data_IF_455163189412
#
_entry.id   IF_455163189412
#
_cell.length_a   1.000
_cell.length_b   1.000
_cell.length_c   1.000
_cell.angle_alpha   90.00
_cell.angle_beta   90.00
_cell.angle_gamma   90.00
#
_symmetry.space_group_name_H-M   'P 1'
#
loop_
_entity.id
_entity.type
_entity.pdbx_description
1 polymer ?
#
# COMPACT_ATOMS: atom_id res chain seq x y z
N UNK A 1 -19.62 -45.41 29.68
CA UNK A 1 -19.46 -45.43 28.29
C UNK A 1 -18.96 -43.85 27.32
N UNK A 2 -17.74 -44.62 26.56
CA UNK A 2 -17.69 -43.09 25.76
C UNK A 2 -18.03 -42.08 24.88
N UNK A 3 -17.77 -41.32 25.28
CA UNK A 3 -17.57 -39.84 24.55
C UNK A 3 -18.57 -39.93 23.35
N UNK A 4 -19.09 -39.03 22.57
CA UNK A 4 -19.50 -38.75 21.00
C UNK A 4 -18.18 -38.12 20.42
N UNK A 5 -17.75 -38.60 19.24
CA UNK A 5 -16.83 -37.67 17.98
C UNK A 5 -18.09 -37.13 17.16
N UNK A 6 -17.67 -36.02 16.66
CA UNK A 6 -18.08 -35.55 14.71
C UNK A 6 -18.24 -35.98 13.59
N UNK A 7 -19.12 -35.10 13.39
CA UNK A 7 -19.39 -34.67 11.43
C UNK A 7 -20.14 -35.02 10.72
N UNK A 8 -20.84 -34.63 10.50
CA UNK A 8 -21.00 -34.02 8.86
C UNK A 8 -22.32 -32.97 8.91
N UNK A 9 -21.96 -31.70 8.42
CA UNK A 9 -23.12 -31.02 7.23
C UNK A 9 -23.58 -31.15 5.92
N UNK A 10 -25.02 -31.81 6.06
CA UNK A 10 -25.39 -32.33 4.83
C UNK A 10 -27.30 -31.34 4.73
N UNK A 11 -26.95 -30.26 3.68
CA UNK A 11 -28.01 -29.92 3.40
C UNK A 11 -28.11 -29.66 2.03
N UNK A 12 -28.91 -30.67 1.38
CA UNK A 12 -29.78 -30.83 -0.02
C UNK A 12 -30.55 -30.50 -0.08
N UNK A 13 -31.21 -29.50 -1.04
CA UNK A 13 -32.70 -29.77 -1.86
C UNK A 13 -32.81 -28.90 -2.70
N UNK A 14 -31.92 -28.55 -4.28
CA UNK A 14 -32.54 -28.58 -5.37
C UNK A 14 -33.56 -27.20 -5.91
N UNK A 15 -33.83 -26.82 -6.70
CA UNK A 15 -33.66 -27.83 -8.45
C UNK A 15 -33.77 -26.02 -8.98
N UNK A 16 -32.85 -26.35 -10.59
CA UNK A 16 -33.49 -25.52 -11.68
C UNK A 16 -32.29 -24.55 -12.42
N UNK A 17 -31.70 -25.98 -13.12
CA UNK A 17 -31.21 -25.17 -14.58
C UNK A 17 -30.48 -26.50 -15.25
N UNK A 18 -31.11 -26.99 -16.55
CA UNK A 18 -30.44 -28.17 -17.15
C UNK A 18 -28.78 -28.05 -17.49
N UNK A 19 -28.30 -29.65 -17.83
CA UNK A 19 -26.96 -29.28 -17.95
C UNK A 19 -26.81 -29.68 -19.51
N UNK A 20 -27.39 -29.06 -20.19
CA UNK A 20 -27.24 -29.06 -21.57
C UNK A 20 -26.89 -27.91 -22.99
N UNK A 21 -26.43 -26.52 -22.12
CA UNK A 21 -25.65 -25.89 -23.21
C UNK A 21 -23.55 -25.63 -22.39
N UNK A 22 -23.37 -27.02 -21.40
CA UNK A 22 -21.96 -27.14 -21.31
C UNK A 22 -21.30 -27.30 -22.08
N UNK A 23 -21.26 -27.07 -23.28
CA UNK A 23 -20.96 -28.25 -24.82
C UNK A 23 -20.22 -26.42 -25.79
N UNK A 24 -20.49 -25.55 -25.56
CA UNK A 24 -20.14 -24.88 -26.48
C UNK A 24 -19.26 -23.57 -25.66
N UNK A 25 -17.73 -24.73 -24.46
CA UNK A 25 -16.98 -23.35 -23.94
C UNK A 25 -15.60 -24.70 -24.18
N UNK A 26 -15.48 -24.98 -25.56
CA UNK A 26 -14.10 -25.67 -26.09
C UNK A 26 -13.57 -24.40 -26.20
N UNK A 27 -12.39 -24.99 -25.29
CA UNK A 27 -10.79 -24.30 -24.93
C UNK A 27 -10.75 -22.87 -25.94
N UNK A 28 -10.93 -22.03 -25.43
CA UNK A 28 -10.13 -20.80 -25.88
C UNK A 28 -8.66 -20.87 -25.62
N UNK A 29 -7.87 -21.68 -26.56
CA UNK A 29 -6.23 -21.30 -26.42
C UNK A 29 -6.10 -20.38 -25.90
N UNK A 30 -4.95 -19.91 -25.09
CA UNK A 30 -5.01 -18.57 -24.49
C UNK A 30 -4.00 -17.91 -25.90
N UNK A 31 -4.66 -17.41 -26.43
CA UNK A 31 -3.88 -16.69 -27.54
C UNK A 31 -2.67 -15.86 -26.90
N UNK A 32 -1.44 -16.71 -27.06
CA UNK A 32 -0.20 -15.62 -27.18
C UNK A 32 -0.34 -14.49 -28.15
N UNK A 33 -1.08 -13.27 -27.52
CA UNK A 33 -1.12 -11.95 -28.53
C UNK A 33 0.05 -11.83 -29.37
N UNK A 34 -0.28 -12.37 -30.77
CA UNK A 34 0.69 -12.54 -31.98
C UNK A 34 0.97 -10.80 -31.91
N UNK A 35 1.97 -10.53 -31.36
CA UNK A 35 2.20 -9.03 -31.35
C UNK A 35 2.37 -8.07 -33.01
N UNK A 36 1.49 -7.23 -32.83
CA UNK A 36 0.96 -7.22 -34.04
C UNK A 36 2.08 -6.49 -35.31
N UNK A 37 2.22 -7.02 -36.35
CA UNK A 37 2.99 -7.09 -37.25
C UNK A 37 2.95 -5.40 -38.17
N UNK A 38 3.39 -4.56 -37.89
CA UNK A 38 3.35 -3.23 -38.50
C UNK A 38 3.37 -3.56 -40.24
N UNK A 39 2.53 -3.15 -41.17
CA UNK A 39 3.09 -3.77 -42.66
C UNK A 39 3.19 -1.96 -43.24
N UNK A 40 2.19 -1.20 -43.00
CA UNK A 40 2.00 0.32 -44.04
C UNK A 40 1.80 1.41 -42.79
N UNK A 41 2.43 2.33 -43.30
CA UNK A 41 2.33 3.88 -42.09
C UNK A 41 1.84 4.78 -43.60
N UNK A 42 0.76 5.53 -43.44
CA UNK A 42 0.18 6.46 -44.41
C UNK A 42 0.42 7.97 -43.45
N UNK A 43 0.49 9.07 -44.21
CA UNK A 43 0.32 10.01 -43.53
C UNK A 43 -0.16 11.14 -44.33
N UNK A 44 -1.42 11.57 -43.70
CA UNK A 44 -1.98 13.01 -43.57
C UNK A 44 -1.82 14.36 -43.70
N UNK A 45 -2.14 15.24 -44.40
CA UNK A 45 -2.01 16.32 -44.44
C UNK A 45 -3.81 16.93 -43.60
N UNK A 46 -3.90 17.88 -42.94
CA UNK A 46 -4.51 19.29 -42.36
C UNK A 46 -5.53 18.80 -42.74
N UNK A 47 -6.00 18.15 -44.22
CA UNK A 47 -7.11 18.42 -45.29
C UNK A 47 -7.58 16.63 -45.05
N UNK A 48 -6.65 15.86 -44.60
CA UNK A 48 -6.97 14.20 -44.77
C UNK A 48 -6.49 13.92 -46.32
N UNK A 49 -5.66 14.35 -47.02
CA UNK A 49 -5.37 14.24 -48.36
C UNK A 49 -3.65 13.34 -48.03
N UNK A 50 -3.40 12.44 -48.71
CA UNK A 50 -2.27 11.75 -48.36
C UNK A 50 -0.96 12.40 -48.72
N UNK A 51 -0.30 12.80 -47.90
CA UNK A 51 0.89 13.30 -48.06
C UNK A 51 2.51 12.39 -48.43
N UNK A 52 2.13 11.22 -47.86
CA UNK A 52 3.13 9.83 -48.01
C UNK A 52 2.74 8.61 -47.15
N UNK A 53 3.52 7.99 -48.24
CA UNK A 53 3.40 6.54 -47.82
C UNK A 53 4.96 5.80 -47.18
N UNK A 54 4.64 5.13 -46.02
CA UNK A 54 6.05 4.25 -45.37
C UNK A 54 5.53 3.09 -45.30
N UNK A 55 6.20 2.58 -46.84
CA UNK A 55 5.65 0.51 -46.84
C UNK A 55 7.06 0.02 -46.09
N UNK A 56 6.54 -0.51 -45.18
CA UNK A 56 7.37 -1.37 -44.45
C UNK A 56 7.91 -2.86 -44.49
N UNK A 57 6.36 -3.61 -45.44
CA UNK A 57 6.48 -4.86 -45.75
C UNK A 57 5.12 -4.67 -47.53
N UNK A 58 6.31 -4.81 -48.21
CA UNK A 58 5.92 -4.71 -49.86
C UNK A 58 5.04 -5.79 -50.16
N UNK A 59 5.00 -6.78 -49.36
CA UNK A 59 3.94 -8.17 -49.77
C UNK A 59 2.87 -7.97 -49.16
N UNK A 60 2.00 -6.70 -48.91
CA UNK A 60 1.01 -6.11 -47.87
C UNK A 60 -0.40 -6.09 -49.18
N UNK A 61 -1.10 -6.46 -49.18
CA UNK A 61 -2.14 -6.87 -50.21
C UNK A 61 -3.68 -5.62 -50.06
N UNK A 62 -3.48 -4.72 -48.89
CA UNK A 62 -4.13 -3.41 -48.56
C UNK A 62 -3.45 -2.46 -49.00
N UNK A 63 -4.35 -1.65 -49.43
CA UNK A 63 -4.09 -0.33 -50.05
C UNK A 63 -4.54 1.29 -49.42
N UNK A 64 -4.01 1.98 -50.03
CA UNK A 64 -4.97 3.70 -49.09
C UNK A 64 -5.94 3.71 -49.43
N UNK A 65 -6.66 2.98 -50.70
CA UNK A 65 -7.85 2.94 -51.39
C UNK A 65 -9.41 2.12 -50.82
N UNK A 66 -8.38 1.03 -49.63
CA UNK A 66 -9.30 0.12 -49.13
C UNK A 66 -9.62 0.86 -48.00
N UNK A 67 -8.56 1.90 -47.43
CA UNK A 67 -8.92 2.55 -45.63
C UNK A 67 -10.22 3.67 -46.26
N UNK A 68 -10.10 4.06 -47.41
CA UNK A 68 -10.70 5.25 -47.65
C UNK A 68 -12.51 4.53 -48.03
N UNK A 69 -12.20 3.14 -48.40
CA UNK A 69 -13.92 2.82 -48.34
C UNK A 69 -14.63 2.40 -47.17
N UNK A 70 -13.67 1.91 -45.99
CA UNK A 70 -13.77 1.95 -44.32
C UNK A 70 -14.19 2.81 -43.56
N UNK A 71 -13.19 4.26 -43.94
CA UNK A 71 -13.49 5.18 -43.38
C UNK A 71 -14.78 5.52 -42.85
N UNK A 72 -15.13 5.78 -41.62
CA UNK A 72 -16.56 6.94 -41.56
C UNK A 72 -16.79 8.23 -42.37
N UNK A 73 -17.85 8.51 -42.69
CA UNK A 73 -18.34 10.00 -43.13
C UNK A 73 -17.98 10.96 -42.26
N UNK A 74 -17.65 10.25 -40.85
CA UNK A 74 -17.50 11.33 -39.69
C UNK A 74 -15.65 11.66 -39.60
N UNK A 75 -15.21 10.50 -40.15
CA UNK A 75 -13.73 10.39 -40.05
C UNK A 75 -13.35 9.76 -39.25
N UNK A 76 -12.14 9.55 -38.99
CA UNK A 76 -11.43 8.83 -37.37
C UNK A 76 -10.95 9.49 -36.36
N UNK A 77 -11.36 9.09 -35.63
CA UNK A 77 -10.37 9.93 -34.34
C UNK A 77 -9.13 9.35 -34.02
N UNK A 78 -8.50 9.95 -32.81
CA UNK A 78 -7.06 9.89 -32.62
C UNK A 78 -7.18 8.57 -31.93
N UNK A 79 -6.36 7.85 -32.11
CA UNK A 79 -6.32 6.26 -31.44
C UNK A 79 -7.26 5.17 -31.89
N UNK A 80 -8.42 5.85 -32.38
CA UNK A 80 -9.32 4.89 -33.34
C UNK A 80 -9.10 3.31 -34.13
N UNK A 81 -9.44 2.49 -33.89
CA UNK A 81 -8.92 1.30 -35.48
C UNK A 81 -9.84 1.18 -35.84
N UNK A 82 -10.17 0.81 -37.03
CA UNK A 82 -10.87 0.20 -38.27
C UNK A 82 -10.16 -1.12 -38.39
N UNK A 83 -11.40 -2.46 -38.55
CA UNK A 83 -11.11 -3.32 -39.15
C UNK A 83 -11.15 -3.82 -40.35
N UNK A 84 -10.34 -4.60 -41.09
CA UNK A 84 -10.33 -4.87 -42.60
C UNK A 84 -9.73 -6.06 -42.56
N UNK A 85 -10.42 -6.80 -42.51
CA UNK A 85 -10.84 -8.80 -42.38
C UNK A 85 -8.90 -8.63 -41.44
N UNK A 86 -8.02 -9.15 -41.20
CA UNK A 86 -6.73 -9.51 -40.75
C UNK A 86 -5.98 -8.67 -40.43
N UNK A 87 -6.45 -7.59 -41.10
CA UNK A 87 -5.58 -5.96 -41.29
C UNK A 87 -6.62 -4.59 -40.18
N UNK A 88 -5.74 -3.99 -39.36
CA UNK A 88 -6.32 -2.92 -38.69
C UNK A 88 -5.51 -1.49 -38.77
N UNK A 89 -6.42 -0.88 -39.40
CA UNK A 89 -5.87 1.06 -39.39
C UNK A 89 -5.78 1.82 -37.74
N UNK A 90 -4.89 2.01 -37.62
CA UNK A 90 -4.58 2.72 -36.27
C UNK A 90 -4.10 4.44 -36.49
N UNK A 91 -5.51 5.59 -36.28
CA UNK A 91 -4.89 6.85 -36.73
C UNK A 91 -4.64 6.87 -35.25
N UNK A 92 -3.39 7.96 -35.78
CA UNK A 92 -2.42 9.02 -34.55
C UNK A 92 -2.71 10.46 -34.85
N UNK A 93 -2.82 11.36 -34.48
CA UNK A 93 -2.67 12.58 -34.26
C UNK A 93 -1.86 13.63 -33.79
N UNK A 94 -0.79 14.00 -34.35
CA UNK A 94 0.11 14.99 -34.52
C UNK A 94 0.22 15.92 -35.06
N UNK A 95 -0.45 17.06 -34.22
CA UNK A 95 -0.11 18.81 -34.79
C UNK A 95 -1.04 18.39 -36.19
N UNK A 96 -0.49 18.85 -37.35
CA UNK A 96 -1.34 19.34 -38.61
C UNK A 96 -0.85 18.07 -39.34
N UNK A 97 -0.42 16.46 -39.29
CA UNK A 97 -0.69 15.65 -39.15
C UNK A 97 -1.17 14.26 -38.69
N UNK A 98 -1.82 13.65 -39.43
CA UNK A 98 -2.18 12.56 -39.19
C UNK A 98 -2.21 11.16 -39.83
N UNK A 99 -0.90 10.37 -38.40
CA UNK A 99 -0.84 9.23 -39.13
C UNK A 99 -1.36 7.70 -38.65
N UNK A 100 -1.92 7.16 -39.99
CA UNK A 100 -2.78 5.74 -40.10
C UNK A 100 -1.71 4.84 -40.29
N UNK A 101 -1.63 3.60 -39.03
CA UNK A 101 -0.62 2.38 -39.14
C UNK A 101 -1.29 1.55 -39.68
N UNK A 102 -1.48 0.41 -40.41
CA UNK A 102 -1.72 -0.59 -40.90
C UNK A 102 -1.32 -2.08 -40.40
N UNK A 103 -1.70 -2.62 -39.44
CA UNK A 103 -0.99 -3.73 -38.86
C UNK A 103 -1.55 -4.83 -38.86
N UNK A 104 -1.34 -6.02 -38.99
CA UNK A 104 -1.43 -7.40 -38.93
C UNK A 104 -2.00 -7.75 -37.68
N UNK A 105 -3.19 -8.00 -37.60
CA UNK A 105 -3.29 -7.94 -35.97
C UNK A 105 -3.77 -6.67 -35.31
N UNK A 106 -4.38 -6.78 -33.94
CA UNK A 106 -4.54 -5.13 -32.93
C UNK A 106 -3.36 -5.07 -32.28
N UNK A 107 -2.93 -3.48 -32.19
CA UNK A 107 -1.94 -3.36 -31.96
C UNK A 107 -2.53 -3.21 -29.93
N UNK A 108 -1.88 -3.90 -29.10
CA UNK A 108 -1.74 -3.81 -27.49
C UNK A 108 -2.04 -2.18 -27.01
N UNK A 109 -2.53 -1.96 -26.02
CA UNK A 109 -2.90 -0.45 -25.90
C UNK A 109 -1.46 -0.02 -25.07
N UNK A 110 -0.47 -0.99 -24.57
CA UNK A 110 1.04 -0.10 -24.41
C UNK A 110 1.55 0.07 -25.85
N UNK A 111 1.82 -0.46 -26.73
CA UNK A 111 1.75 -0.22 -28.31
C UNK A 111 1.54 0.86 -28.86
N UNK A 112 0.01 1.28 -28.65
CA UNK A 112 -0.71 2.42 -28.68
C UNK A 112 0.02 3.32 -28.03
N UNK A 113 0.19 3.91 -26.91
CA UNK A 113 0.23 4.79 -26.15
C UNK A 113 1.91 4.71 -26.05
N UNK A 114 2.75 3.78 -26.54
CA UNK A 114 4.47 4.36 -26.81
C UNK A 114 4.37 4.77 -28.53
N UNK A 115 3.12 4.59 -29.24
CA UNK A 115 3.69 5.18 -30.53
C UNK A 115 2.91 6.78 -30.70
N UNK A 116 1.91 6.90 -29.46
CA UNK A 116 1.54 7.95 -29.54
C UNK A 116 2.37 8.97 -29.02
N UNK A 117 3.54 8.53 -27.51
CA UNK A 117 4.43 9.17 -27.04
C UNK A 117 5.54 9.98 -27.99
N UNK A 118 5.90 8.56 -28.87
CA UNK A 118 7.27 8.58 -30.19
C UNK A 118 6.85 10.04 -30.83
N UNK A 119 5.16 10.02 -31.70
CA UNK A 119 5.18 10.64 -32.27
C UNK A 119 4.77 12.48 -31.98
N UNK A 120 4.19 11.93 -30.22
CA UNK A 120 4.39 13.63 -30.13
C UNK A 120 6.04 14.36 -29.64
N UNK A 121 6.88 12.93 -28.95
CA UNK A 121 8.29 13.70 -28.47
C UNK A 121 8.66 13.72 -30.34
N UNK A 122 8.37 13.22 -31.77
CA UNK A 122 9.20 13.53 -32.96
C UNK A 122 8.41 14.92 -33.19
N UNK A 123 7.19 15.25 -33.04
CA UNK A 123 6.76 16.77 -33.51
C UNK A 123 7.32 17.55 -32.81
N UNK A 124 7.84 17.46 -31.39
CA UNK A 124 8.48 18.15 -30.55
C UNK A 124 9.97 18.67 -31.00
N UNK A 125 10.75 17.45 -31.41
CA UNK A 125 11.75 18.09 -32.54
C UNK A 125 12.26 18.17 -33.79
N UNK A 126 11.07 18.10 -34.93
CA UNK A 126 10.86 18.48 -35.44
C UNK A 126 10.45 19.99 -35.74
N UNK A 127 9.46 20.48 -34.55
CA UNK A 127 9.06 22.19 -34.21
C UNK A 127 10.27 22.46 -34.11
N UNK A 128 11.25 22.28 -33.28
CA UNK A 128 12.39 23.13 -32.53
C UNK A 128 13.28 22.93 -34.23
N UNK A 129 13.44 21.54 -34.92
CA UNK A 129 14.13 21.73 -36.37
C UNK A 129 13.93 22.65 -37.53
N UNK A 130 12.33 22.97 -37.65
CA UNK A 130 12.27 23.90 -38.65
C UNK A 130 12.74 25.54 -38.17
N UNK A 131 13.20 26.30 -37.33
CA UNK A 131 14.06 27.57 -37.41
C UNK A 131 15.22 27.19 -38.18
N UNK A 132 14.96 27.29 -39.34
CA UNK A 132 15.23 27.73 -40.46
C UNK A 132 15.92 29.22 -40.56
N UNK A 133 17.30 29.32 -40.84
CA UNK A 133 18.40 30.76 -40.68
C UNK A 133 17.30 31.84 -41.78
N UNK A 134 17.12 32.97 -42.03
CA UNK A 134 16.43 34.05 -42.51
C UNK A 134 16.97 34.38 -43.82
N UNK A 135 16.15 33.69 -44.51
CA UNK A 135 15.98 34.18 -46.41
C UNK A 135 15.36 35.26 -46.35
N UNK A 136 15.72 35.98 -47.07
CA UNK A 136 15.10 37.42 -47.24
C UNK A 136 13.76 37.29 -48.25
N UNK A 137 12.69 37.98 -47.56
CA UNK A 137 11.83 38.01 -47.89
C UNK A 137 10.62 38.68 -47.25
N UNK A 138 10.37 39.73 -47.10
CA UNK A 138 9.28 40.46 -47.95
C UNK A 138 7.95 39.86 -47.53
N UNK A 139 7.22 40.17 -46.39
CA UNK A 139 5.45 40.51 -46.76
C UNK A 139 5.57 39.06 -45.88
N UNK A 140 5.08 39.24 -44.18
CA UNK A 140 4.15 38.63 -43.28
C UNK A 140 3.69 38.64 -41.70
N UNK A 141 3.70 39.76 -41.72
CA UNK A 141 2.98 40.18 -39.81
C UNK A 141 2.12 40.12 -39.28
N UNK A 142 1.03 39.29 -39.87
CA UNK A 142 -0.01 38.57 -39.29
C UNK A 142 0.33 37.29 -38.23
N UNK A 143 1.13 36.80 -38.65
CA UNK A 143 1.74 35.29 -38.21
C UNK A 143 2.69 34.71 -37.40
N UNK A 144 3.41 36.05 -37.12
CA UNK A 144 4.23 35.86 -35.82
C UNK A 144 4.07 36.67 -34.58
N UNK A 145 3.22 37.57 -35.00
CA UNK A 145 1.99 37.97 -33.50
C UNK A 145 1.64 36.61 -33.25
N UNK A 146 0.88 36.04 -33.82
CA UNK A 146 -0.12 34.93 -33.94
C UNK A 146 0.98 33.96 -32.45
N UNK A 147 2.16 33.42 -33.59
CA UNK A 147 3.19 32.78 -32.87
C UNK A 147 3.33 33.12 -31.50
N UNK A 148 3.92 34.50 -31.27
CA UNK A 148 4.28 35.37 -29.94
C UNK A 148 2.76 35.13 -29.11
N UNK A 149 1.68 35.36 -29.91
CA UNK A 149 0.53 34.91 -28.78
C UNK A 149 0.33 33.88 -28.26
N UNK A 150 0.72 33.15 -29.08
CA UNK A 150 0.61 31.54 -28.52
C UNK A 150 1.40 31.19 -27.36
N UNK A 151 2.73 31.78 -28.07
CA UNK A 151 3.84 31.08 -26.92
C UNK A 151 3.84 32.05 -25.43
N UNK A 152 2.74 33.31 -25.19
CA UNK A 152 2.55 34.15 -24.00
C UNK A 152 1.50 33.50 -23.29
N UNK A 153 0.62 32.85 -24.25
CA UNK A 153 -0.48 31.96 -23.84
C UNK A 153 0.26 30.46 -23.01
N UNK A 154 1.01 29.60 -23.44
CA UNK A 154 1.51 28.56 -23.31
C UNK A 154 2.37 29.01 -21.93
N UNK A 155 3.28 30.45 -21.98
CA UNK A 155 4.07 30.68 -20.87
C UNK A 155 3.19 30.90 -19.55
N UNK A 156 1.88 31.79 -19.19
CA UNK A 156 0.83 31.83 -18.97
C UNK A 156 0.22 31.14 -18.13
N UNK A 157 0.11 29.76 -19.16
CA UNK A 157 -0.41 28.31 -18.78
C UNK A 157 0.53 27.53 -17.71
N UNK A 158 2.09 27.65 -18.02
CA UNK A 158 2.92 27.27 -17.38
C UNK A 158 3.19 28.31 -16.15
N UNK A 159 2.95 29.32 -15.79
CA UNK A 159 2.93 30.30 -14.89
C UNK A 159 1.78 29.84 -13.71
N UNK A 160 0.74 28.96 -14.33
CA UNK A 160 -0.74 28.96 -13.57
C UNK A 160 0.39 27.77 -13.08
N UNK A 161 0.30 27.01 -13.88
CA UNK A 161 0.42 25.74 -12.97
C UNK A 161 1.67 25.45 -12.24
N UNK A 162 2.69 26.41 -12.54
CA UNK A 162 3.49 26.68 -11.00
C UNK A 162 3.03 27.49 -10.04
N UNK A 163 2.36 28.46 -9.95
CA UNK A 163 1.87 28.66 -8.85
C UNK A 163 0.66 27.75 -7.87
N UNK A 164 -0.03 27.43 -8.85
CA UNK A 164 -0.90 26.19 -8.44
C UNK A 164 0.08 25.20 -7.33
N UNK A 165 1.16 24.67 -8.51
CA UNK A 165 2.49 23.43 -7.54
C UNK A 165 2.62 24.42 -6.16
N UNK A 166 3.34 25.61 -6.41
CA UNK A 166 3.81 26.01 -5.15
C UNK A 166 2.46 26.22 -4.48
N UNK A 167 1.21 26.70 -4.48
CA UNK A 167 0.33 26.46 -3.26
C UNK A 167 -0.19 25.52 -2.46
N UNK A 168 0.47 24.20 -3.95
CA UNK A 168 0.28 22.77 -2.99
C UNK A 168 0.98 22.62 -2.24
N UNK A 169 2.43 23.14 -2.32
CA UNK A 169 3.42 23.04 -1.50
C UNK A 169 3.52 23.54 -0.53
N UNK A 170 3.16 24.48 -0.39
CA UNK A 170 2.32 25.59 1.24
C UNK A 170 1.46 24.87 2.01
N UNK A 171 0.38 24.87 1.16
CA UNK A 171 -0.54 23.44 1.79
C UNK A 171 -0.33 22.37 2.56
N UNK A 172 0.82 21.74 1.86
CA UNK A 172 1.38 20.41 2.42
C UNK A 172 2.29 21.02 3.41
N UNK A 173 3.12 22.22 3.54
CA UNK A 173 3.85 22.66 4.59
C UNK A 173 3.22 23.17 5.68
N UNK A 174 2.21 23.69 4.89
CA UNK A 174 1.15 24.17 6.38
C UNK A 174 1.18 22.93 7.22
N UNK A 175 0.27 21.88 6.20
CA UNK A 175 0.12 20.42 7.31
C UNK A 175 0.78 19.65 7.79
N UNK A 176 2.07 20.15 7.12
CA UNK A 176 3.00 19.23 8.28
C UNK A 176 3.62 19.63 9.44
N UNK A 177 3.53 21.33 9.54
CA UNK A 177 3.40 22.29 10.51
C UNK A 177 2.26 21.96 11.21
N UNK A 178 1.31 21.35 11.32
CA UNK A 178 0.58 21.32 12.10
C UNK A 178 0.37 19.96 12.56
N UNK A 179 0.70 18.75 11.94
CA UNK A 179 0.95 17.49 12.02
C UNK A 179 2.17 17.20 12.96
N UNK A 180 3.48 18.35 13.55
CA UNK A 180 4.42 18.32 13.96
C UNK A 180 3.95 19.20 15.41
N UNK A 181 3.10 20.08 15.17
CA UNK A 181 2.42 20.88 16.43
C UNK A 181 1.92 19.42 17.62
N UNK A 182 0.86 19.01 16.75
CA UNK A 182 0.12 17.45 17.09
C UNK A 182 1.07 16.64 17.90
N UNK A 183 2.10 16.37 17.10
CA UNK A 183 3.28 15.68 17.71
C UNK A 183 3.72 16.29 19.06
N UNK A 184 4.05 17.34 19.31
CA UNK A 184 4.56 18.16 20.09
C UNK A 184 3.16 17.87 21.41
N UNK A 185 2.44 18.25 21.32
CA UNK A 185 1.02 18.33 21.96
C UNK A 185 1.12 17.04 22.73
N UNK A 186 0.61 15.90 21.65
CA UNK A 186 1.17 14.31 21.88
C UNK A 186 2.45 14.06 23.58
N UNK A 187 3.53 14.59 22.84
CA UNK A 187 4.81 14.33 23.61
C UNK A 187 4.61 14.93 24.89
N UNK A 188 4.44 16.49 25.16
CA UNK A 188 3.53 17.30 25.97
C UNK A 188 2.70 16.54 26.72
N UNK A 189 1.63 15.88 26.17
CA UNK A 189 0.88 14.85 27.41
C UNK A 189 1.87 13.60 28.09
N UNK A 190 2.30 13.20 26.68
CA UNK A 190 2.78 12.14 27.39
C UNK A 190 3.86 11.92 28.76
N UNK A 191 4.53 13.18 28.62
CA UNK A 191 5.50 13.50 29.94
C UNK A 191 4.78 14.09 30.84
N UNK A 192 3.47 15.02 30.75
CA UNK A 192 2.23 15.28 31.90
C UNK A 192 2.29 13.72 32.60
N UNK A 193 1.34 12.54 32.07
CA UNK A 193 1.36 11.39 32.37
C UNK A 193 2.28 10.62 33.06
N UNK A 194 3.55 10.83 32.85
CA UNK A 194 4.84 10.10 33.25
C UNK A 194 5.07 11.07 34.53
N UNK A 195 5.01 11.99 34.39
CA UNK A 195 5.20 13.53 35.53
C UNK A 195 4.18 13.10 36.68
N UNK A 196 2.65 12.67 36.61
CA UNK A 196 1.36 12.19 37.05
C UNK A 196 2.17 10.65 37.79
N UNK A 197 2.47 9.83 36.83
CA UNK A 197 2.71 8.60 37.64
C UNK A 197 3.89 8.52 38.12
N UNK A 198 4.94 9.16 38.06
CA UNK A 198 5.69 9.22 38.99
C UNK A 198 5.47 10.34 40.63
N UNK A 199 4.17 10.94 40.40
CA UNK A 199 4.32 11.77 41.65
C UNK A 199 3.15 10.88 42.07
N UNK A 200 1.99 9.86 41.74
CA UNK A 200 1.67 8.80 42.22
C UNK A 200 2.21 7.87 43.14
N UNK A 201 3.42 7.15 42.48
CA UNK A 201 4.31 6.57 42.82
C UNK A 201 5.41 7.27 44.16
N UNK A 202 5.28 8.10 44.24
CA UNK A 202 6.17 8.97 45.48
C UNK A 202 4.77 9.13 46.45
N UNK A 203 3.76 9.36 46.29
CA UNK A 203 2.86 9.48 47.08
C UNK A 203 2.72 7.97 47.77
N UNK A 204 2.02 7.11 47.08
CA UNK A 204 1.92 5.37 47.54
C UNK A 204 3.48 4.85 48.38
N UNK A 205 4.67 5.45 47.96
CA UNK A 205 5.38 5.41 48.91
C UNK A 205 5.37 5.93 50.06
N UNK A 206 5.08 7.54 50.15
CA UNK A 206 5.11 7.93 51.22
C UNK A 206 3.92 7.69 52.25
N UNK A 207 2.98 6.84 51.28
CA UNK A 207 2.24 6.60 51.98
C UNK A 207 1.99 4.91 52.86
N UNK A 208 2.97 4.25 51.88
CA UNK A 208 3.45 2.90 52.52
C UNK A 208 4.16 3.26 54.10
N UNK A 209 5.13 4.04 53.37
CA UNK A 209 5.99 4.33 54.86
C UNK A 209 4.94 5.14 56.00
N UNK A 210 4.37 5.84 55.34
CA UNK A 210 3.53 5.98 56.76
C UNK A 210 2.45 4.81 57.51
N UNK A 211 2.01 4.17 56.37
CA UNK A 211 1.42 3.08 57.42
C UNK A 211 2.21 2.08 58.08
N UNK A 212 3.33 2.02 57.17
CA UNK A 212 4.34 1.06 58.00
C UNK A 212 4.77 1.44 59.88
N UNK A 213 5.15 2.48 60.02
CA UNK A 213 5.01 4.03 60.93
C UNK A 213 4.16 3.67 61.68
N UNK A 214 2.99 3.45 61.27
CA UNK A 214 1.25 3.44 62.50
C UNK A 214 1.10 2.31 62.40
N UNK A 215 1.93 1.25 61.57
CA UNK A 215 2.09 -0.29 62.03
C UNK A 215 3.04 -0.88 63.04
N UNK A 216 4.13 -0.39 63.42
CA UNK A 216 5.14 -0.38 64.54
C UNK A 216 4.48 0.49 65.64
N UNK A 217 4.13 1.51 65.23
CA UNK A 217 3.55 2.13 66.51
C UNK A 217 2.26 1.12 67.27
N UNK A 218 1.48 0.94 66.31
CA UNK A 218 0.28 0.06 66.81
C UNK A 218 0.43 -1.25 67.38
N UNK A 219 1.92 -1.96 66.81
CA UNK A 219 2.36 -3.15 67.14
C UNK A 219 3.09 -2.60 68.51
N UNK A 220 3.56 -1.74 68.94
CA UNK A 220 4.02 -0.85 70.16
C UNK A 220 2.97 -0.91 70.88
N UNK A 221 1.84 -0.28 70.53
CA UNK A 221 0.53 -0.43 71.83
C UNK A 221 0.02 -1.78 71.34
N UNK A 222 0.61 -2.75 71.11
CA UNK A 222 -0.54 -4.22 70.86
C UNK A 222 0.25 -4.95 71.94
N UNK A 223 1.90 -4.88 71.91
CA UNK A 223 2.40 -5.53 72.61
C UNK A 223 2.13 -4.91 74.25
N UNK A 224 2.46 -3.63 74.44
CA UNK A 224 1.28 -3.00 75.79
C UNK A 224 0.19 -3.73 76.16
N UNK A 225 -1.09 -3.67 75.26
CA UNK A 225 -2.57 -4.13 75.55
C UNK A 225 -2.47 -5.65 75.51
N UNK A 226 -1.35 -6.26 74.86
CA UNK A 226 -1.14 -8.48 74.95
C UNK A 226 -1.48 -8.93 76.32
N UNK A 227 -1.80 -8.11 77.26
CA UNK A 227 -2.46 -8.36 78.87
C UNK A 227 -3.83 -8.65 78.63
N UNK A 228 -4.85 -7.79 77.92
CA UNK A 228 -6.21 -8.14 78.42
C UNK A 228 -6.73 -8.07 76.81
N UNK A 229 -7.58 -9.65 77.29
CA UNK A 229 -8.95 -9.88 76.44
C UNK A 229 -8.59 -10.99 75.23
N UNK A 230 -8.28 -12.16 76.09
CA UNK A 230 -8.54 -13.47 75.30
C UNK A 230 -9.48 -14.08 75.42
N UNK A 231 -10.42 -14.09 74.34
CA UNK A 231 -11.29 -15.68 74.17
C UNK A 231 -12.41 -15.13 73.43
N UNK A 232 -13.11 -14.52 72.41
CA UNK A 232 -14.11 -13.87 71.88
C UNK A 232 -14.07 -13.29 70.58
N UNK A 233 -12.49 -12.95 70.11
CA UNK A 233 -11.93 -12.62 68.85
C UNK A 233 -11.57 -13.80 67.96
N UNK A 234 -11.43 -15.22 68.22
CA UNK A 234 -10.34 -16.03 67.86
C UNK A 234 -11.14 -16.34 66.37
N UNK A 235 -12.50 -16.68 66.32
CA UNK A 235 -13.18 -17.23 65.16
C UNK A 235 -13.23 -16.05 63.76
N UNK A 236 -13.51 -14.55 64.08
CA UNK A 236 -13.49 -13.39 63.46
C UNK A 236 -11.74 -13.33 63.02
N UNK A 237 -11.16 -13.19 64.03
CA UNK A 237 -9.76 -12.85 63.66
C UNK A 237 -9.04 -13.84 62.49
N UNK A 238 -9.74 -15.16 62.83
CA UNK A 238 -9.53 -16.46 61.51
C UNK A 238 -9.62 -16.47 60.36
N UNK A 239 -10.87 -16.17 60.36
CA UNK A 239 -12.06 -15.96 58.90
C UNK A 239 -10.96 -14.77 58.38
N UNK A 240 -10.62 -13.63 59.57
CA UNK A 240 -9.81 -12.63 58.52
C UNK A 240 -8.35 -12.83 57.89
N UNK A 241 -7.80 -13.39 58.61
CA UNK A 241 -6.57 -14.45 58.59
C UNK A 241 -6.84 -14.97 57.01
N UNK A 242 -7.53 -15.98 57.32
CA UNK A 242 -8.11 -17.10 56.01
C UNK A 242 -8.19 -15.82 54.83
N UNK A 243 -9.24 -14.87 54.55
CA UNK A 243 -9.61 -13.90 53.52
C UNK A 243 -8.15 -13.88 53.04
N UNK A 244 -7.45 -12.64 54.30
CA UNK A 244 -5.92 -11.92 53.60
C UNK A 244 -4.93 -12.85 53.04
N UNK A 245 -4.92 -14.40 53.47
CA UNK A 245 -4.38 -14.96 52.58
C UNK A 245 -4.66 -15.86 51.07
N UNK A 246 -6.13 -15.72 51.12
CA UNK A 246 -6.48 -15.60 49.85
C UNK A 246 -6.06 -14.80 49.12
N UNK A 247 -6.76 -13.35 49.60
CA UNK A 247 -6.09 -12.40 48.59
C UNK A 247 -4.91 -11.65 48.74
N UNK A 248 -3.55 -12.23 49.21
CA UNK A 248 -2.34 -12.51 49.07
C UNK A 248 -1.81 -13.54 47.70
N UNK A 249 -2.53 -15.01 48.03
CA UNK A 249 -2.54 -15.62 47.20
C UNK A 249 -2.92 -15.44 45.58
N UNK A 250 -4.07 -14.27 45.72
CA UNK A 250 -4.65 -14.14 44.23
C UNK A 250 -3.78 -13.37 43.71
N UNK A 251 -2.98 -11.99 44.45
CA UNK A 251 -2.64 -10.96 43.96
C UNK A 251 -0.49 -11.47 43.63
N UNK A 252 -0.18 -12.32 44.37
CA UNK A 252 0.51 -13.32 43.63
C UNK A 252 0.50 -14.15 42.30
N UNK A 253 -0.33 -14.75 42.23
CA UNK A 253 -1.07 -15.29 40.72
C UNK A 253 -0.99 -14.34 39.95
N UNK A 254 -1.77 -13.24 40.21
CA UNK A 254 -1.94 -11.98 39.47
C UNK A 254 -0.52 -11.21 39.30
N UNK A 255 0.27 -10.95 39.65
CA UNK A 255 1.56 -11.10 39.83
C UNK A 255 2.71 -11.91 38.49
N UNK A 256 2.29 -13.25 38.71
CA UNK A 256 2.95 -14.34 38.09
C UNK A 256 2.88 -14.11 36.37
N UNK A 257 1.17 -13.72 36.01
CA UNK A 257 0.69 -13.81 34.79
C UNK A 257 1.36 -12.85 34.37
N UNK A 258 1.22 -11.49 35.28
CA UNK A 258 1.95 -10.10 34.41
C UNK A 258 3.03 -10.00 34.16
N UNK A 259 4.43 -10.92 34.84
CA UNK A 259 5.52 -11.43 34.61
C UNK A 259 5.61 -12.13 33.75
N UNK A 260 4.44 -13.44 33.40
CA UNK A 260 4.56 -14.24 31.96
C UNK A 260 4.22 -13.10 31.02
N UNK A 261 3.22 -12.07 30.89
CA UNK A 261 2.65 -11.63 29.74
C UNK A 261 3.94 -10.65 29.25
N UNK A 262 4.63 -10.09 30.38
CA UNK A 262 6.20 -9.30 30.24
C UNK A 262 7.14 -9.67 29.39
N UNK A 263 7.73 -11.04 29.95
CA UNK A 263 8.08 -12.06 29.49
C UNK A 263 7.77 -12.44 27.93
N UNK A 264 6.56 -12.02 27.39
CA UNK A 264 6.20 -12.84 26.35
C UNK A 264 6.08 -11.65 25.51
N UNK A 265 5.91 -10.35 26.08
CA UNK A 265 5.93 -9.30 25.27
C UNK A 265 7.53 -8.76 24.80
N UNK A 266 8.10 -8.85 25.96
CA UNK A 266 9.47 -8.44 25.30
C UNK A 266 10.47 -9.77 24.61
N UNK A 267 10.01 -10.87 24.65
CA UNK A 267 10.40 -11.80 23.52
C UNK A 267 9.65 -11.71 22.39
N UNK A 268 8.69 -11.43 22.16
CA UNK A 268 8.20 -10.54 20.91
C UNK A 268 8.66 -9.48 20.33
N UNK A 269 8.77 -8.26 21.05
CA UNK A 269 9.79 -7.01 20.72
C UNK A 269 11.07 -7.53 20.34
N UNK A 270 11.80 -8.45 20.70
CA UNK A 270 13.51 -8.81 20.33
C UNK A 270 12.93 -9.44 19.16
N UNK A 271 11.78 -10.01 18.70
CA UNK A 271 11.59 -11.17 17.14
C UNK A 271 11.42 -10.60 16.31
N UNK A 272 10.62 -9.15 16.58
CA UNK A 272 10.42 -8.27 15.44
C UNK A 272 11.71 -7.26 15.17
N UNK A 273 12.45 -7.07 16.62
CA UNK A 273 14.01 -6.46 16.30
C UNK A 273 14.82 -6.91 15.34
N UNK A 274 14.51 -8.27 15.71
CA UNK A 274 15.92 -9.14 14.57
C UNK A 274 15.50 -9.69 13.27
N UNK A 275 13.65 -9.58 13.36
CA UNK A 275 13.57 -9.45 11.66
C UNK A 275 13.76 -8.18 10.96
N UNK A 276 13.30 -6.99 11.78
CA UNK A 276 13.56 -5.48 11.45
C UNK A 276 15.27 -5.56 11.00
N UNK A 277 16.03 -5.84 11.63
CA UNK A 277 17.31 -6.08 11.60
C UNK A 277 17.99 -6.61 10.45
N UNK A 278 17.36 -8.00 9.86
CA UNK A 278 17.56 -8.90 9.04
C UNK A 278 16.99 -8.60 7.82
N UNK A 279 15.62 -7.25 7.40
CA UNK A 279 15.39 -6.97 6.56
C UNK A 279 16.23 -5.44 6.23
N UNK A 280 16.46 -4.93 6.99
CA UNK A 280 17.66 -4.12 6.61
C UNK A 280 18.88 -4.12 5.92
N UNK A 281 19.02 -5.33 6.56
CA UNK A 281 20.48 -5.98 5.67
C UNK A 281 20.44 -6.60 4.53
N UNK A 282 19.47 -7.12 4.44
CA UNK A 282 18.78 -7.75 3.03
C UNK A 282 18.03 -6.30 1.97
N UNK A 283 18.04 -5.45 2.86
CA UNK A 283 17.88 -4.58 1.78
C UNK A 283 19.08 -3.18 1.13
N UNK A 284 19.90 -3.57 1.86
CA UNK A 284 21.44 -2.97 2.21
C UNK A 284 22.08 -4.18 1.06
N UNK A 285 21.66 -5.29 1.12
CA UNK A 285 22.92 -6.43 0.27
C UNK A 285 22.35 -5.76 -1.13
N UNK A 286 20.75 -5.65 -1.39
CA UNK A 286 19.40 -5.40 -2.74
C UNK A 286 20.62 -4.29 -3.51
N UNK A 287 20.43 -3.06 -2.61
CA UNK A 287 21.06 -1.60 -2.61
C UNK A 287 22.63 -2.00 -3.64
N UNK A 288 23.04 -2.51 -2.70
CA UNK A 288 24.70 -3.08 -3.46
C UNK A 288 24.83 -3.97 -4.55
N UNK A 289 24.16 -4.50 -4.96
CA UNK A 289 23.65 -5.47 -6.08
C UNK A 289 23.15 -4.55 -6.74
N UNK A 290 22.37 -3.82 -6.64
CA UNK A 290 21.40 -2.68 -7.84
C UNK A 290 22.67 -2.02 -8.18
N UNK A 291 23.53 -1.49 -7.44
CA UNK A 291 24.69 -0.26 -7.67
C UNK A 291 25.73 -0.72 -8.47
N UNK A 292 26.20 -2.41 -8.42
CA UNK A 292 26.96 -2.80 -9.44
C UNK A 292 26.88 -3.10 -10.71
N UNK A 293 25.26 -3.53 -10.53
CA UNK A 293 24.32 -3.66 -11.61
C UNK A 293 24.25 -2.28 -12.72
N UNK A 294 24.18 -1.05 -12.08
CA UNK A 294 24.18 0.50 -12.35
C UNK A 294 25.22 0.38 -13.16
N UNK A 295 26.40 -0.12 -12.26
CA UNK A 295 28.04 0.55 -12.61
C UNK A 295 28.41 -0.41 -14.03
N UNK A 296 28.12 -2.01 -13.76
CA UNK A 296 28.38 -2.59 -15.28
C UNK A 296 27.40 -2.35 -16.39
N UNK A 297 26.11 -1.71 -16.35
CA UNK A 297 25.61 -1.11 -17.65
C UNK A 297 26.33 -0.29 -17.96
N UNK A 298 26.68 1.11 -16.82
CA UNK A 298 26.86 2.12 -17.63
C UNK A 298 28.85 1.78 -18.40
N UNK A 299 29.32 0.55 -17.64
CA UNK A 299 30.44 0.17 -18.09
C UNK A 299 30.17 -0.09 -19.73
N UNK A 300 29.19 -1.02 -19.66
CA UNK A 300 28.69 -1.37 -21.54
C UNK A 300 28.22 -0.33 -22.41
N UNK A 301 27.64 0.84 -21.86
CA UNK A 301 27.52 1.66 -22.26
C UNK A 301 28.55 2.48 -22.80
N UNK A 302 29.81 2.82 -22.06
CA UNK A 302 30.91 3.16 -22.70
C UNK A 302 31.66 2.86 -23.91
N UNK A 303 31.50 0.87 -23.38
CA UNK A 303 31.88 0.10 -24.79
C UNK A 303 31.39 0.29 -25.85
N UNK A 304 30.02 0.35 -25.58
CA UNK A 304 29.23 0.45 -27.29
C UNK A 304 29.32 1.64 -27.40
N UNK A 305 29.26 2.86 -26.78
CA UNK A 305 29.85 4.20 -27.30
C UNK A 305 31.05 4.37 -27.80
N UNK A 306 32.14 3.89 -27.30
CA UNK A 306 33.35 3.52 -27.74
C UNK A 306 33.48 3.09 -29.15
N UNK A 307 33.05 2.10 -29.31
CA UNK A 307 32.78 0.99 -30.22
C UNK A 307 31.95 1.86 -31.74
N UNK A 308 31.16 2.74 -31.16
CA UNK A 308 30.14 2.95 -32.33
C UNK A 308 31.11 4.00 -33.00
N UNK A 309 31.91 5.05 -31.55
CA UNK A 309 32.92 6.21 -32.40
C UNK A 309 33.81 5.31 -32.81
N UNK A 310 34.63 4.03 -33.03
CA UNK A 310 35.25 3.30 -34.03
C UNK A 310 34.93 3.36 -35.03
N UNK A 311 33.63 2.87 -35.33
CA UNK A 311 32.89 2.39 -36.53
C UNK A 311 33.09 3.51 -37.02
N UNK A 312 32.42 4.52 -36.36
CA UNK A 312 32.36 6.11 -36.96
C UNK A 312 33.60 6.66 -37.97
N UNK A 313 34.44 5.98 -37.12
CA UNK A 313 36.20 7.17 -37.39
C UNK A 313 36.40 5.64 -38.48
N UNK A 314 36.32 4.90 -38.18
CA UNK A 314 36.73 3.83 -39.12
C UNK A 314 35.90 3.90 -40.82
N UNK A 315 34.48 4.57 -41.07
CA UNK A 315 33.60 4.97 -41.96
C UNK A 315 34.19 6.36 -42.56
N UNK A 316 34.39 7.01 -41.91
CA UNK A 316 35.39 8.09 -42.23
C UNK A 316 36.68 8.11 -43.58
N UNK A 317 37.32 6.76 -42.05
CA UNK A 317 38.63 6.49 -43.27
C UNK A 317 38.41 6.14 -44.50
N UNK A 318 37.39 5.26 -44.30
CA UNK A 318 37.34 4.73 -45.56
C UNK A 318 36.06 5.57 -46.78
N UNK A 319 35.81 6.30 -46.92
CA UNK A 319 35.33 7.58 -47.02
C UNK A 319 36.22 8.31 -47.48
N UNK A 320 36.85 8.70 -46.90
CA UNK A 320 38.68 9.23 -47.49
C UNK A 320 39.16 8.71 -48.18
N UNK A 321 39.54 7.67 -48.00
CA UNK A 321 40.44 6.58 -49.04
C UNK A 321 39.39 6.21 -50.65
N UNK A 322 37.85 5.94 -50.20
CA UNK A 322 37.43 6.01 -51.59
C UNK A 322 37.46 7.38 -52.28
N UNK A 323 37.66 8.61 -51.69
CA UNK A 323 38.08 9.74 -52.16
C UNK A 323 38.80 10.04 -52.84
N UNK A 324 40.20 9.27 -52.39
CA UNK A 324 41.57 9.28 -52.50
C UNK A 324 41.66 8.11 -53.91
N UNK A 325 41.04 7.17 -54.00
CA UNK A 325 41.06 6.28 -54.77
C UNK A 325 40.11 6.88 -55.89
N UNK A 326 39.23 7.57 -55.98
CA UNK A 326 38.72 8.18 -57.21
C UNK A 326 39.38 9.24 -58.03
N UNK A 327 40.56 9.85 -57.06
CA UNK A 327 41.34 10.57 -58.16
C UNK A 327 42.65 9.34 -58.90
N UNK A 328 42.34 8.10 -58.96
CA UNK A 328 43.45 7.13 -58.94
C UNK A 328 42.78 6.71 -60.59
N UNK A 329 43.59 6.65 -61.79
CA UNK A 329 43.16 6.26 -62.91
C UNK A 329 43.17 4.45 -62.93
N UNK A 330 42.04 4.03 -63.40
CA UNK A 330 42.00 2.47 -63.73
C UNK A 330 42.42 2.65 -64.75
N UNK A 331 43.55 1.56 -65.28
CA UNK A 331 44.36 0.68 -65.74
C UNK A 331 44.31 -0.39 -65.93
N UNK A 332 43.53 -1.40 -66.68
CA UNK A 332 43.11 -2.84 -66.40
C UNK A 332 43.57 -3.38 -67.37
N UNK A 333 44.54 -4.34 -66.77
CA UNK A 333 45.59 -5.64 -66.77
C UNK A 333 45.59 -6.94 -66.16
N UNK A 334 45.67 -7.72 -66.65
CA UNK A 334 46.15 -8.77 -65.63
C UNK A 334 45.89 -8.73 -63.87
N UNK A 335 46.88 -7.36 -64.05
CA UNK A 335 46.38 -7.33 -62.00
C UNK A 335 44.92 -7.32 -61.61
N UNK A 336 43.87 -6.69 -62.53
CA UNK A 336 42.24 -6.53 -62.48
C UNK A 336 41.87 -7.67 -61.86
N UNK A 337 42.63 -9.15 -62.81
CA UNK A 337 41.97 -10.23 -62.60
C UNK A 337 42.37 -11.10 -61.00
N UNK A 338 43.47 -10.68 -61.00
CA UNK A 338 43.97 -11.08 -59.51
C UNK A 338 43.54 -10.27 -58.39
N UNK A 339 43.31 -9.12 -58.83
CA UNK A 339 42.46 -8.23 -57.80
C UNK A 339 40.72 -9.10 -57.72
N UNK A 340 40.15 -9.25 -58.63
CA UNK A 340 38.96 -9.40 -58.42
C UNK A 340 38.96 -11.28 -57.80
N UNK A 341 39.72 -11.84 -58.01
CA UNK A 341 40.18 -13.41 -57.55
C UNK A 341 40.40 -12.88 -56.41
N UNK A 342 40.89 -12.12 -55.34
CA UNK A 342 41.19 -11.33 -54.02
C UNK A 342 39.83 -11.04 -53.31
N UNK A 343 39.56 -10.26 -53.86
CA UNK A 343 38.08 -9.83 -53.29
C UNK A 343 37.21 -11.15 -53.25
N UNK A 344 37.28 -11.53 -54.57
CA UNK A 344 35.98 -13.09 -54.19
C UNK A 344 36.48 -13.69 -52.93
N UNK A 345 38.01 -13.95 -52.79
CA UNK A 345 38.42 -14.42 -51.71
C UNK A 345 38.00 -13.99 -50.69
N UNK A 346 38.00 -12.81 -50.10
CA UNK A 346 37.85 -11.74 -49.32
C UNK A 346 36.26 -11.97 -49.02
N UNK A 347 35.31 -11.46 -49.80
CA UNK A 347 34.12 -11.97 -49.92
C UNK A 347 33.48 -13.48 -49.29
N UNK A 348 34.49 -14.43 -49.44
CA UNK A 348 34.16 -15.73 -49.20
C UNK A 348 34.84 -15.69 -47.72
N UNK A 349 35.67 -14.86 -47.19
CA UNK A 349 35.92 -14.71 -45.63
C UNK A 349 35.04 -13.90 -45.00
N UNK A 350 34.70 -12.77 -45.77
CA UNK A 350 32.90 -12.05 -45.10
C UNK A 350 31.85 -12.64 -45.09
N UNK A 351 31.85 -13.83 -45.86
CA UNK A 351 30.46 -14.30 -45.86
C UNK A 351 30.54 -15.63 -44.85
N UNK A 352 31.99 -15.87 -44.50
CA UNK A 352 32.40 -17.26 -43.64
C UNK A 352 32.13 -16.42 -42.07
N UNK A 353 32.56 -15.15 -41.92
CA UNK A 353 32.52 -14.08 -41.06
C UNK A 353 31.23 -13.87 -40.18
N UNK A 354 30.54 -13.24 -41.35
CA UNK A 354 28.61 -12.94 -41.10
C UNK A 354 28.23 -14.19 -40.77
N UNK A 355 28.44 -15.37 -41.88
CA UNK A 355 27.57 -16.84 -41.34
C UNK A 355 28.03 -16.76 -39.82
N UNK A 356 29.11 -17.22 -39.09
CA UNK A 356 29.50 -17.51 -37.94
C UNK A 356 29.02 -16.74 -36.67
N UNK A 357 28.90 -14.75 -37.15
CA UNK A 357 28.03 -13.98 -36.65
C UNK A 357 26.96 -13.90 -36.45
N UNK A 358 26.17 -14.67 -37.27
CA UNK A 358 24.51 -14.73 -37.59
C UNK A 358 24.37 -15.93 -36.33
N UNK A 359 25.64 -17.22 -36.78
CA UNK A 359 25.07 -18.25 -35.66
C UNK A 359 25.50 -17.98 -34.12
N UNK A 360 26.06 -16.80 -33.92
CA UNK A 360 26.06 -16.03 -32.33
C UNK A 360 25.35 -15.64 -32.09
N UNK A 361 24.65 -14.37 -32.54
CA UNK A 361 23.39 -13.92 -32.64
C UNK A 361 22.29 -14.57 -32.60
N UNK A 362 22.27 -15.73 -33.04
CA UNK A 362 20.90 -16.92 -32.74
C UNK A 362 21.11 -17.47 -31.55
N UNK A 363 22.17 -17.54 -30.90
CA UNK A 363 22.85 -18.65 -29.88
C UNK A 363 22.72 -17.11 -28.85
N UNK A 364 22.76 -16.10 -28.81
CA UNK A 364 22.30 -15.37 -28.04
C UNK A 364 21.14 -14.80 -27.69
N UNK A 365 20.17 -15.01 -29.26
CA UNK A 365 18.88 -14.87 -28.89
C UNK A 365 18.29 -16.22 -28.13
N UNK A 366 18.50 -17.04 -28.52
CA UNK A 366 17.98 -18.57 -27.47
C UNK A 366 18.79 -18.48 -25.98
N UNK A 367 19.63 -17.68 -25.27
CA UNK A 367 19.82 -17.18 -24.50
C UNK A 367 18.94 -16.36 -23.80
N UNK A 368 18.99 -15.22 -24.30
CA UNK A 368 17.77 -14.02 -24.09
C UNK A 368 16.64 -14.67 -23.59
N UNK A 369 15.70 -15.60 -24.72
CA UNK A 369 14.84 -16.40 -24.63
C UNK A 369 14.45 -17.68 -23.80
N UNK A 370 15.47 -17.92 -23.50
CA UNK A 370 15.65 -18.50 -21.92
C UNK A 370 15.41 -18.15 -20.58
N UNK A 371 16.64 -16.75 -20.59
CA UNK A 371 15.92 -15.86 -19.50
C UNK A 371 15.12 -15.46 -19.16
N UNK A 372 14.09 -14.60 -20.57
CA UNK A 372 13.29 -14.30 -19.94
C UNK A 372 11.73 -15.10 -20.19
N UNK A 373 11.87 -16.58 -20.70
CA UNK A 373 11.32 -17.63 -20.08
C UNK A 373 11.47 -17.81 -18.20
N UNK A 374 12.46 -17.09 -18.14
CA UNK A 374 12.78 -17.42 -16.25
C UNK A 374 12.83 -16.54 -15.65
N UNK A 375 12.68 -15.27 -16.02
CA UNK A 375 11.79 -14.32 -15.47
C UNK A 375 10.38 -14.35 -15.44
N UNK A 376 9.91 -15.05 -16.71
CA UNK A 376 8.41 -15.21 -16.76
C UNK A 376 7.72 -16.14 -15.48
N UNK A 377 8.11 -17.35 -15.20
CA UNK A 377 8.43 -17.98 -14.22
C UNK A 377 8.78 -16.95 -12.92
N UNK A 378 9.07 -16.46 -12.39
CA UNK A 378 9.36 -15.77 -11.28
C UNK A 378 8.26 -14.56 -11.19
N UNK A 379 8.09 -14.22 -12.11
CA UNK A 379 6.64 -13.46 -12.02
C UNK A 379 5.75 -13.95 -11.81
N UNK A 380 5.33 -15.14 -12.22
CA UNK A 380 4.12 -15.95 -12.24
C UNK A 380 4.12 -16.30 -10.02
N UNK A 381 5.40 -16.64 -10.18
CA UNK A 381 5.80 -17.17 -8.64
C UNK A 381 5.43 -16.10 -8.02
N UNK A 382 5.73 -14.71 -8.00
CA UNK A 382 5.68 -13.49 -7.20
C UNK A 382 4.38 -13.66 -7.19
N UNK A 383 3.68 -13.40 -8.70
CA UNK A 383 1.63 -13.12 -8.58
C UNK A 383 1.40 -14.13 -7.60
N UNK A 384 1.39 -15.35 -7.60
CA UNK A 384 0.69 -16.50 -6.67
C UNK A 384 0.99 -15.80 -5.24
N UNK A 385 2.34 -15.59 -5.24
CA UNK A 385 2.75 -15.06 -3.50
C UNK A 385 1.87 -14.03 -3.07
N UNK A 386 1.73 -12.55 -3.93
CA UNK A 386 0.93 -11.96 -3.60
C UNK A 386 -0.54 -11.81 -3.63
N UNK A 387 -1.00 -12.56 -4.22
CA UNK A 387 -2.70 -13.28 -4.00
C UNK A 387 -2.84 -13.99 -2.66
N UNK A 388 -1.88 -14.73 -2.38
CA UNK A 388 -2.01 -15.68 -1.26
C UNK A 388 -1.63 -14.73 0.11
N UNK A 389 -0.75 -13.29 0.02
CA UNK A 389 -0.88 -12.64 0.99
C UNK A 389 -2.09 -11.98 1.29
N UNK A 390 -2.63 -11.56 0.13
CA UNK A 390 -3.64 -10.24 -0.03
C UNK A 390 -4.68 -11.54 0.60
N UNK A 391 -4.99 -12.74 0.30
CA UNK A 391 -6.30 -13.17 1.04
C UNK A 391 -5.92 -13.67 2.50
N UNK A 392 -4.27 -13.84 2.64
CA UNK A 392 -4.08 -13.28 4.33
C UNK A 392 -4.65 -12.59 5.18
N UNK A 393 -4.45 -11.47 4.56
CA UNK A 393 -4.42 -10.20 4.96
C UNK A 393 -6.10 -10.07 5.24
N UNK A 394 -7.23 -10.51 4.19
CA UNK A 394 -8.29 -10.32 4.26
C UNK A 394 -8.84 -11.39 5.21
N UNK A 395 -8.43 -12.52 5.97
CA UNK A 395 -8.64 -13.06 6.78
C UNK A 395 -8.36 -12.75 7.90
N UNK A 396 -7.25 -12.26 8.12
CA UNK A 396 -6.63 -11.28 9.29
C UNK A 396 -7.77 -10.54 9.86
N UNK A 397 -8.09 -9.29 8.35
CA UNK A 397 -9.27 -8.47 8.22
C UNK A 397 -10.19 -8.55 9.41
N UNK A 398 -10.73 -9.98 8.53
CA UNK A 398 -11.88 -10.49 9.55
C UNK A 398 -11.74 -11.32 10.56
N UNK A 399 -10.85 -11.77 10.83
CA UNK A 399 -10.32 -11.88 12.54
C UNK A 399 -10.68 -10.66 13.48
N UNK A 400 -9.96 -9.97 13.08
CA UNK A 400 -9.98 -8.11 13.99
C UNK A 400 -11.46 -8.08 13.81
N UNK A 401 -11.97 -8.33 12.79
CA UNK A 401 -13.73 -7.61 13.11
C UNK A 401 -14.51 -8.90 13.91
N UNK A 402 -13.87 -9.63 14.14
CA UNK A 402 -14.66 -10.98 14.78
C UNK A 402 -14.64 -10.39 16.42
N UNK A 403 -13.36 -10.18 16.21
CA UNK A 403 -12.83 -9.83 17.64
C UNK A 403 -13.15 -8.72 18.26
N UNK A 404 -13.20 -7.55 17.80
CA UNK A 404 -13.73 -6.28 17.87
C UNK A 404 -15.33 -6.47 18.10
N UNK A 405 -16.01 -7.29 17.41
CA UNK A 405 -17.31 -7.60 17.74
C UNK A 405 -17.56 -8.61 19.03
N UNK A 406 -16.92 -9.45 19.46
CA UNK A 406 -16.50 -9.69 20.71
C UNK A 406 -15.99 -9.17 21.57
N UNK A 407 -15.69 -8.01 21.44
CA UNK A 407 -15.09 -6.99 22.69
C UNK A 407 -16.09 -6.06 22.27
N UNK A 408 -17.59 -6.02 22.26
CA UNK A 408 -18.40 -4.21 22.25
C UNK A 408 -18.31 -4.94 23.85
N UNK A 409 -18.52 -3.84 24.05
CA UNK A 409 -18.56 -3.44 25.79
C UNK A 409 -19.40 -3.61 26.80
N UNK A 410 -19.11 -4.54 27.25
CA UNK A 410 -19.52 -5.19 28.71
C UNK A 410 -20.37 -3.91 29.33
N UNK A 411 -21.74 -4.26 29.53
CA UNK A 411 -22.31 -3.00 30.10
C UNK A 411 -21.75 -2.55 31.35
N UNK A 412 -21.25 -1.10 31.48
CA UNK A 412 -20.51 -1.04 32.31
C UNK A 412 -21.12 -1.14 33.84
N UNK A 413 -19.72 -2.44 34.56
CA UNK A 413 -20.14 -3.07 35.70
C UNK A 413 -19.90 -1.57 36.71
N UNK A 414 -19.43 -0.50 36.61
CA UNK A 414 -19.07 0.71 37.99
C UNK A 414 -20.76 1.21 37.38
N UNK A 415 -21.24 1.36 36.28
CA UNK A 415 -22.34 2.06 36.68
C UNK A 415 -23.73 1.47 36.90
N UNK A 416 -23.50 0.04 37.18
CA UNK A 416 -24.22 -0.91 37.57
C UNK A 416 -24.02 -0.69 39.54
N UNK A 417 -23.12 -1.03 39.48
CA UNK A 417 -22.44 -0.66 41.39
C UNK A 417 -22.96 0.71 41.30
N UNK A 418 -23.13 1.87 40.87
CA UNK A 418 -23.18 3.15 41.45
C UNK A 418 -24.74 3.22 41.44
N UNK A 419 -25.42 2.85 40.75
CA UNK A 419 -26.98 2.55 40.53
C UNK A 419 -27.46 1.76 42.38
N UNK A 420 -26.82 0.71 42.70
CA UNK A 420 -26.75 -0.38 43.12
C UNK A 420 -26.52 0.23 44.77
N UNK A 421 -25.53 1.22 44.98
CA UNK A 421 -25.02 1.70 45.81
C UNK A 421 -26.28 2.57 46.20
N UNK A 422 -26.66 3.52 45.25
CA UNK A 422 -27.89 4.88 45.15
C UNK A 422 -29.08 4.07 45.88
N UNK A 423 -29.36 2.82 45.50
CA UNK A 423 -30.50 2.33 46.25
C UNK A 423 -30.42 1.55 47.46
N UNK A 424 -29.28 0.98 47.74
CA UNK A 424 -28.99 1.08 49.31
C UNK A 424 -28.79 2.29 49.97
N UNK A 425 -28.27 3.84 49.97
CA UNK A 425 -28.50 4.76 50.81
C UNK A 425 -30.07 4.61 50.70
N UNK A 426 -31.10 4.41 49.75
CA UNK A 426 -32.47 4.96 50.00
C UNK A 426 -32.80 3.81 51.07
N UNK A 427 -32.74 2.68 51.05
CA UNK A 427 -32.87 1.81 51.68
C UNK A 427 -33.01 2.13 53.18
N UNK A 428 -31.36 2.61 53.41
CA UNK A 428 -30.81 2.58 54.11
C UNK A 428 -31.37 3.85 55.19
N UNK A 429 -32.00 5.11 54.32
CA UNK A 429 -32.58 6.36 55.06
C UNK A 429 -34.22 5.75 55.37
N UNK A 430 -34.65 4.78 54.70
CA UNK A 430 -36.57 4.58 54.98
C UNK A 430 -35.79 3.77 55.92
N UNK A 431 -35.33 2.74 56.57
CA UNK A 431 -34.36 2.15 57.43
C UNK A 431 -34.85 2.99 58.74
N UNK A 432 -33.74 4.04 58.60
CA UNK A 432 -33.27 5.24 59.94
C UNK A 432 -34.74 5.73 59.76
N UNK A 433 -35.58 6.35 59.17
CA UNK A 433 -36.82 7.10 59.29
C UNK A 433 -37.42 5.77 60.07
N UNK A 434 -38.06 4.82 60.33
CA UNK A 434 -38.71 3.77 60.43
C UNK A 434 -38.61 3.55 61.63
N UNK A 435 -36.88 3.33 62.36
CA UNK A 435 -36.21 3.55 63.11
C UNK A 435 -37.00 4.44 63.92
N UNK A 436 -36.32 5.46 64.12
CA UNK A 436 -37.18 6.95 64.72
C UNK A 436 -38.70 6.57 64.76
N UNK A 437 -39.46 6.49 63.79
CA UNK A 437 -41.08 6.12 64.27
C UNK A 437 -41.09 5.27 64.58
N UNK A 438 -40.69 4.01 65.17
CA UNK A 438 -40.49 2.70 65.77
C UNK A 438 -40.23 3.14 67.67
N UNK A 439 -39.39 4.33 67.55
CA UNK A 439 -38.62 4.86 68.80
C UNK A 439 -39.76 5.75 69.39
N UNK A 440 -40.68 6.62 68.89
CA UNK A 440 -41.64 7.43 68.73
C UNK A 440 -42.72 7.09 69.50
N UNK A 441 -42.96 5.55 68.39
CA UNK A 441 -44.44 4.77 68.74
C UNK A 441 -44.19 4.42 70.43
N UNK A 442 -42.57 3.76 70.58
CA UNK A 442 -42.08 2.81 72.18
C UNK A 442 -42.75 4.19 72.94
N UNK A 443 -42.17 5.45 73.03
CA UNK A 443 -42.34 6.53 74.41
C UNK A 443 -44.09 6.79 74.25
N UNK A 444 -44.42 6.50 73.44
CA UNK A 444 -46.07 6.96 73.27
C UNK A 444 -46.84 5.82 74.26
N UNK A 445 -46.07 4.47 74.07
CA UNK A 445 -46.33 3.07 74.50
C UNK A 445 -45.87 3.47 75.95
N UNK A 446 -44.54 3.52 76.81
CA UNK A 446 -44.35 4.24 77.41
C UNK A 446 -45.33 4.91 78.46
N UNK A 447 -45.43 5.86 77.95
CA UNK A 447 -46.47 7.07 78.23
C UNK A 447 -47.84 6.71 78.78
N UNK A 448 -48.63 6.09 77.98
CA UNK A 448 -49.44 5.05 78.39
C UNK A 448 -49.56 4.14 79.34
N UNK A 449 -48.59 3.15 79.21
CA UNK A 449 -48.04 2.63 80.41
C UNK A 449 -48.37 3.04 81.69
N UNK A 450 -47.18 4.24 81.90
CA UNK A 450 -47.80 4.93 83.08
C UNK A 450 -48.45 5.89 83.30
N UNK A 451 -49.71 6.16 82.08
CA UNK A 451 -51.10 6.55 82.67
C UNK A 451 -51.81 5.49 83.14
N UNK A 452 -51.66 4.19 82.48
CA UNK A 452 -52.35 2.84 82.90
C UNK A 452 -52.18 2.44 84.34
N UNK A 453 -50.42 2.18 84.70
CA UNK A 453 -50.14 2.06 86.10
C UNK A 453 -50.37 2.90 87.30
N UNK A 454 -50.80 4.64 86.42
CA UNK A 454 -51.23 5.88 87.62
C UNK A 454 -52.61 5.52 87.53
N UNK A 455 -53.74 5.17 86.92
CA UNK A 455 -55.26 4.63 86.98
C UNK A 455 -55.11 3.12 87.84
N UNK A 456 -54.24 2.20 87.37
CA UNK A 456 -54.40 1.41 88.18
C UNK A 456 -53.95 1.66 89.65
N UNK A 457 -53.20 1.98 90.39
CA UNK A 457 -52.85 2.90 91.55
C UNK A 457 -53.89 3.62 91.99
N UNK A 458 -54.62 4.56 91.20
CA UNK A 458 -55.94 5.15 91.91
C UNK A 458 -56.79 4.37 91.85
N UNK A 459 -57.07 3.05 91.18
CA UNK A 459 -58.23 2.14 91.30
C UNK A 459 -57.92 1.04 92.55
N UNK A 460 -56.49 0.59 92.73
CA UNK A 460 -56.08 -0.01 93.75
C UNK A 460 -55.90 0.15 94.74
N UNK A 461 -55.76 1.81 95.48
CA UNK A 461 -55.55 2.92 96.61
C UNK A 461 -56.79 2.77 97.10
N UNK A 462 -58.04 2.00 96.24
CA UNK A 462 -59.62 2.87 96.43
C UNK A 462 -60.34 1.34 96.76
N UNK A 463 -59.50 -0.04 96.97
CA UNK A 463 -59.92 -1.09 97.73
C UNK A 463 -59.82 -1.57 98.86
N UNK A 464 -59.10 -0.81 99.71
CA UNK A 464 -59.02 -0.83 101.17
C UNK A 464 -59.96 -0.17 101.86
N UNK A 465 -60.68 -0.03 101.66
CA UNK A 465 -62.36 0.38 103.13
C UNK A 465 -63.11 -0.96 102.54
N UNK A 466 -63.44 -2.01 102.99
CA UNK A 466 -64.53 -2.16 104.27
C UNK A 466 -64.30 -3.68 104.61
#
# INVERSE_FOLDING_TARGET
MQGPMKALVTGILMRGLSPALTAVLMAAPSRKTARAQLKKIYVLDDRGEMTGEYVLDADCPIDYDDFLKVLPPEGIGDRDSLFVGEYVFTAFQSGKLVFVLLSRGHLASEDVDWTALLLTAADSHLAAGNRAAPARATEAKPDVERASAEREARLKAKEKSLAEQEAKLQGESANLLGRQEELSRQKAGLTALADYAARMQDSVTRGVSRAMKTLEMTEQLAASRHLESKKTDSKATSDAQQAFEQERNALLAAKNEVDVRYREATAQIAKFEREARDAITALEKERANANTRLADEERTRKEIEGRVAEMSQRFAAMAKERLVASHREPGETDAVRKTMEGEKGELARERKFLQRRAIELLDREERVRDREAKSDEREHELARRVEDLTTKEQDVARQKTIIAQAKAPMPDARAQADEAKKDIERRVKIIQQKALELLDREEKLRRRAAELEAMEARLSGRVTVE
#
